data_IF_303757373018
#
_entry.id   IF_303757373018
#
_cell.length_a   1.000
_cell.length_b   1.000
_cell.length_c   1.000
_cell.angle_alpha   90.00
_cell.angle_beta   90.00
_cell.angle_gamma   90.00
#
_symmetry.space_group_name_H-M   'P 1'
#
loop_
_entity.id
_entity.type
_entity.pdbx_description
1 polymer ?
#
# COMPACT_ATOMS: atom_id res chain seq x y z
N UNK A 1 -28.29 2.52 -30.19
CA UNK A 1 -27.02 2.34 -29.57
C UNK A 1 -26.54 2.36 -28.36
N UNK A 2 -26.02 2.13 -26.76
CA UNK A 2 -25.07 2.75 -25.93
C UNK A 2 -24.26 4.14 -26.03
N UNK A 3 -24.18 4.61 -25.64
CA UNK A 3 -22.73 5.67 -25.92
C UNK A 3 -21.97 5.74 -24.54
N UNK A 4 -21.11 5.51 -24.51
CA UNK A 4 -19.96 5.44 -23.49
C UNK A 4 -20.01 7.07 -22.70
N UNK A 5 -19.62 7.41 -21.17
CA UNK A 5 -19.05 8.49 -21.24
C UNK A 5 -17.27 8.59 -20.91
N UNK A 6 -16.56 9.29 -21.98
CA UNK A 6 -15.06 8.93 -21.37
C UNK A 6 -14.39 10.41 -20.88
N UNK A 7 -13.43 10.42 -20.32
CA UNK A 7 -12.88 11.05 -19.99
C UNK A 7 -11.57 10.89 -20.27
N UNK A 8 -10.88 12.09 -21.32
CA UNK A 8 -9.86 11.48 -21.25
C UNK A 8 -8.60 12.87 -20.69
N UNK A 9 -7.58 12.64 -20.15
CA UNK A 9 -6.12 13.03 -19.32
C UNK A 9 -5.50 13.41 -20.39
N UNK A 10 -5.23 14.64 -21.26
CA UNK A 10 -4.35 15.01 -22.06
C UNK A 10 -3.13 16.08 -21.25
N UNK A 11 -2.08 15.41 -22.20
CA UNK A 11 -0.36 16.00 -22.05
C UNK A 11 -0.65 17.44 -22.60
N UNK A 12 -0.75 18.09 -22.12
CA UNK A 12 -0.89 19.90 -22.95
C UNK A 12 0.13 19.66 -23.91
N UNK A 13 1.53 19.43 -23.61
CA UNK A 13 2.55 19.59 -24.75
C UNK A 13 2.76 18.76 -26.11
N UNK A 14 2.11 16.96 -26.44
CA UNK A 14 2.06 16.31 -27.07
C UNK A 14 0.50 16.23 -27.43
N UNK A 15 -0.43 15.55 -26.77
CA UNK A 15 -1.38 14.45 -27.14
C UNK A 15 -3.12 15.96 -26.86
N UNK A 16 -2.47 16.78 -26.45
CA UNK A 16 -3.61 17.76 -26.44
C UNK A 16 -3.31 18.44 -27.85
N UNK A 17 -2.29 18.66 -28.32
CA UNK A 17 -1.89 19.63 -29.50
C UNK A 17 -2.18 18.17 -30.49
N UNK A 18 -1.99 17.17 -30.21
CA UNK A 18 -2.18 16.33 -31.85
C UNK A 18 -3.27 15.86 -31.65
N UNK A 19 -4.84 16.03 -30.63
CA UNK A 19 -6.07 16.23 -30.91
C UNK A 19 -6.02 17.80 -31.53
N UNK A 20 -5.53 19.05 -31.43
CA UNK A 20 -6.17 20.30 -32.47
C UNK A 20 -5.48 19.64 -33.54
N UNK A 21 -4.32 19.11 -33.79
CA UNK A 21 -3.73 18.67 -35.46
C UNK A 21 -5.26 17.93 -35.61
N UNK A 22 -5.49 16.97 -35.11
CA UNK A 22 -6.51 16.10 -35.96
C UNK A 22 -8.04 16.90 -36.04
N UNK A 23 -8.28 18.06 -35.06
CA UNK A 23 -9.38 19.14 -35.32
C UNK A 23 -8.90 19.55 -36.58
N UNK A 24 -7.85 20.36 -36.70
CA UNK A 24 -7.45 21.13 -38.31
C UNK A 24 -7.94 20.04 -39.11
N UNK A 25 -6.97 18.74 -39.18
CA UNK A 25 -6.93 18.33 -40.66
C UNK A 25 -8.19 17.44 -40.45
N UNK A 26 -9.39 17.72 -39.50
CA UNK A 26 -10.83 17.21 -40.09
C UNK A 26 -11.09 15.89 -39.65
N UNK A 27 -9.94 15.22 -39.24
CA UNK A 27 -10.03 14.06 -38.70
C UNK A 27 -11.59 13.61 -38.44
N UNK A 28 -12.50 12.98 -38.38
CA UNK A 28 -13.46 11.67 -37.19
C UNK A 28 -12.61 11.66 -36.10
N UNK A 29 -13.36 11.89 -35.06
CA UNK A 29 -12.95 11.53 -33.55
C UNK A 29 -14.54 11.47 -33.30
N UNK A 30 -14.51 10.59 -31.88
CA UNK A 30 -15.92 10.47 -31.35
C UNK A 30 -16.07 11.49 -30.33
N UNK A 31 -17.44 11.78 -30.17
CA UNK A 31 -18.02 13.40 -29.98
C UNK A 31 -18.30 12.72 -28.76
N UNK A 32 -18.19 12.03 -27.48
CA UNK A 32 -18.14 11.33 -26.78
C UNK A 32 -17.13 11.53 -25.75
N UNK A 33 -16.15 11.79 -26.17
CA UNK A 33 -15.01 11.74 -25.32
C UNK A 33 -14.45 13.54 -24.62
N UNK A 34 -14.82 13.25 -23.07
CA UNK A 34 -14.16 14.65 -22.68
C UNK A 34 -12.95 14.67 -22.54
N UNK A 35 -12.12 15.90 -23.21
CA UNK A 35 -10.41 16.25 -22.76
C UNK A 35 -10.67 16.88 -21.80
N UNK A 36 -9.81 16.20 -20.39
CA UNK A 36 -9.16 17.36 -19.87
C UNK A 36 -7.42 17.87 -19.78
N UNK A 37 -7.20 18.17 -20.28
CA UNK A 37 -5.96 19.12 -19.94
C UNK A 37 -5.03 19.40 -18.96
N UNK A 38 -4.11 18.40 -19.04
CA UNK A 38 -3.13 18.49 -18.11
C UNK A 38 -1.40 19.12 -18.48
N UNK A 39 -0.53 19.40 -17.68
CA UNK A 39 0.40 19.96 -17.77
C UNK A 39 0.99 18.92 -18.32
N UNK A 40 1.13 17.43 -17.64
CA UNK A 40 2.25 16.00 -17.96
C UNK A 40 1.10 15.17 -17.97
N UNK A 41 1.11 14.27 -18.75
CA UNK A 41 0.40 12.85 -18.22
C UNK A 41 1.28 12.02 -16.83
N UNK A 42 2.69 12.79 -16.54
CA UNK A 42 2.94 12.21 -15.24
C UNK A 42 1.81 13.20 -13.90
N UNK A 43 1.16 14.15 -14.42
CA UNK A 43 0.34 15.08 -13.16
C UNK A 43 -0.91 14.22 -13.24
N UNK A 44 -1.39 12.75 -14.05
CA UNK A 44 -2.33 11.98 -13.28
C UNK A 44 -2.22 10.88 -12.26
N UNK A 45 -2.71 11.19 -11.35
CA UNK A 45 -2.33 10.55 -10.47
C UNK A 45 -3.93 9.53 -10.37
N UNK A 46 -4.00 8.52 -9.22
CA UNK A 46 -4.60 6.90 -9.30
C UNK A 46 -5.92 7.60 -8.86
N UNK A 47 -5.78 8.78 -8.13
CA UNK A 47 -7.37 9.59 -7.36
C UNK A 47 -7.80 10.42 -8.71
N UNK A 48 -7.47 11.28 -9.68
CA UNK A 48 -8.09 11.42 -10.62
C UNK A 48 -8.82 10.53 -11.24
N UNK A 49 -8.33 9.46 -11.76
CA UNK A 49 -8.62 8.20 -12.40
C UNK A 49 -10.09 7.42 -11.32
N UNK A 50 -9.94 7.14 -10.31
CA UNK A 50 -11.07 7.05 -9.55
C UNK A 50 -12.15 7.73 -9.53
N UNK A 51 -11.65 9.19 -9.39
CA UNK A 51 -13.31 9.86 -9.06
C UNK A 51 -13.34 10.22 -10.66
N UNK A 52 -12.95 9.69 -11.74
CA UNK A 52 -13.39 9.92 -13.35
C UNK A 52 -14.15 9.13 -13.24
N UNK A 53 -13.98 7.60 -12.97
CA UNK A 53 -15.05 6.73 -12.46
C UNK A 53 -16.57 6.45 -11.46
N UNK A 54 -16.16 7.21 -10.15
CA UNK A 54 -16.96 7.74 -9.32
C UNK A 54 -18.19 9.08 -10.28
N UNK A 55 -17.26 9.91 -10.90
CA UNK A 55 -18.08 10.68 -11.65
C UNK A 55 -18.72 10.13 -12.71
N UNK A 56 -18.42 8.71 -12.72
CA UNK A 56 -19.40 8.19 -14.09
C UNK A 56 -18.89 7.63 -15.30
N UNK A 57 -17.73 8.34 -15.32
CA UNK A 57 -17.16 7.44 -16.81
C UNK A 57 -17.17 5.95 -16.70
N UNK A 58 -17.44 5.78 -17.63
CA UNK A 58 -17.42 4.32 -18.62
C UNK A 58 -15.96 3.42 -19.13
N UNK A 59 -15.05 4.35 -19.22
CA UNK A 59 -13.62 4.59 -19.51
C UNK A 59 -12.97 6.15 -19.72
N UNK A 60 -11.52 5.66 -19.15
CA UNK A 60 -10.91 6.49 -18.83
C UNK A 60 -9.94 6.64 -19.57
N UNK A 61 -9.26 7.31 -20.76
CA UNK A 61 -8.29 7.51 -21.18
C UNK A 61 -6.61 8.65 -20.76
N UNK A 62 -5.64 8.22 -20.90
CA UNK A 62 -4.35 8.75 -20.38
C UNK A 62 -3.75 9.05 -21.54
N UNK A 63 -3.59 10.24 -22.34
CA UNK A 63 -2.27 10.44 -23.20
C UNK A 63 -1.18 11.57 -22.63
N UNK A 64 0.27 11.12 -22.87
CA UNK A 64 1.13 11.65 -23.13
C UNK A 64 1.93 11.64 -24.47
N UNK A 65 3.47 12.48 -23.92
CA UNK A 65 4.20 12.70 -25.23
C UNK A 65 4.94 11.04 -24.93
N UNK A 66 5.19 10.43 -26.24
CA UNK A 66 6.24 9.18 -25.91
C UNK A 66 7.12 9.56 -24.92
N UNK A 67 7.72 8.01 -24.86
CA UNK A 67 8.89 7.91 -23.84
C UNK A 67 9.99 8.64 -24.43
N UNK A 68 10.98 9.13 -23.24
CA UNK A 68 11.70 9.97 -23.71
C UNK A 68 11.86 11.44 -24.51
N UNK A 69 10.30 11.93 -24.58
CA UNK A 69 10.14 13.09 -25.60
C UNK A 69 9.31 13.74 -24.67
N UNK A 70 9.27 13.36 -23.12
CA UNK A 70 8.76 14.69 -22.46
C UNK A 70 8.92 15.49 -21.94
N UNK A 71 8.13 16.66 -21.72
CA UNK A 71 8.41 18.05 -22.29
C UNK A 71 9.23 18.63 -20.20
N UNK A 72 9.10 17.75 -19.36
CA UNK A 72 9.57 17.55 -18.38
C UNK A 72 9.99 16.34 -17.83
N UNK A 73 11.11 15.73 -18.80
CA UNK A 73 11.63 15.05 -18.66
C UNK A 73 11.40 13.29 -18.75
N UNK A 74 10.86 13.17 -17.42
CA UNK A 74 10.75 11.87 -16.76
C UNK A 74 8.95 11.49 -16.46
N UNK A 75 8.35 12.94 -16.85
CA UNK A 75 6.93 12.76 -16.32
C UNK A 75 6.04 11.33 -17.02
N UNK A 76 5.97 11.25 -18.13
CA UNK A 76 5.40 10.31 -18.69
C UNK A 76 5.98 8.64 -18.45
N UNK A 77 7.55 8.91 -18.11
CA UNK A 77 7.98 7.48 -17.29
C UNK A 77 7.09 7.10 -16.05
N UNK A 78 6.65 7.96 -15.04
CA UNK A 78 6.76 7.71 -13.76
C UNK A 78 5.07 7.08 -13.73
N UNK A 79 3.97 8.17 -15.32
CA UNK A 79 3.15 7.77 -15.43
C UNK A 79 3.02 6.07 -16.69
N UNK A 80 3.61 5.79 -17.43
CA UNK A 80 4.12 4.30 -17.47
C UNK A 80 4.27 3.45 -16.51
N UNK A 81 4.68 3.66 -15.52
CA UNK A 81 5.51 2.49 -14.17
C UNK A 81 3.69 2.85 -13.48
N UNK A 82 2.66 4.10 -13.18
CA UNK A 82 2.02 3.73 -12.25
C UNK A 82 0.78 3.44 -12.69
N UNK A 83 0.32 3.95 -14.16
CA UNK A 83 -0.59 3.52 -14.87
C UNK A 83 -1.07 1.63 -14.66
N UNK A 84 -0.18 1.19 -15.06
CA UNK A 84 -0.06 -0.33 -15.34
C UNK A 84 -0.43 -0.48 -13.94
N UNK A 85 0.00 -0.40 -12.87
CA UNK A 85 -0.03 -1.07 -11.90
C UNK A 85 -1.70 -0.78 -11.03
N UNK A 86 -2.12 0.48 -11.32
CA UNK A 86 -3.60 0.76 -10.78
C UNK A 86 -4.22 -0.07 -12.11
N UNK A 87 -3.92 -0.01 -13.37
CA UNK A 87 -4.87 -1.08 -13.67
C UNK A 87 -5.11 -2.47 -13.53
N UNK A 88 -3.74 -2.80 -13.45
CA UNK A 88 -3.98 -4.23 -12.59
C UNK A 88 -5.32 -4.09 -11.05
N UNK A 89 -4.38 -3.33 -10.45
CA UNK A 89 -5.91 -2.88 -9.03
C UNK A 89 -7.17 -3.08 -9.66
N UNK A 90 -7.39 -2.50 -10.46
CA UNK A 90 -8.80 -1.93 -10.76
C UNK A 90 -9.61 -3.32 -11.76
N UNK A 91 -8.36 -4.28 -11.66
CA UNK A 91 -9.14 -5.33 -12.62
C UNK A 91 -9.59 -6.37 -11.22
N UNK A 92 -8.16 -6.49 -10.48
CA UNK A 92 -8.59 -7.49 -9.01
C UNK A 92 -9.85 -6.83 -8.46
N UNK A 93 -10.22 -5.44 -8.60
CA UNK A 93 -11.40 -4.92 -7.90
C UNK A 93 -12.99 -5.32 -8.86
N UNK A 94 -12.92 -6.05 -10.30
CA UNK A 94 -13.80 -6.28 -10.96
C UNK A 94 -13.98 -5.18 -11.79
N UNK A 95 -13.14 -4.26 -12.19
CA UNK A 95 -13.60 -3.68 -13.54
C UNK A 95 -12.74 -3.38 -14.38
N UNK A 96 -13.35 -3.85 -16.17
CA UNK A 96 -13.00 -4.61 -17.06
C UNK A 96 -11.42 -3.34 -17.13
N UNK A 97 -10.48 -4.26 -17.35
CA UNK A 97 -9.04 -3.44 -18.00
C UNK A 97 -8.97 -2.58 -18.90
N UNK A 98 -9.58 -2.88 -20.37
CA UNK A 98 -10.40 -2.35 -21.41
C UNK A 98 -10.50 -0.55 -21.07
N UNK A 99 -11.33 -0.10 -19.91
CA UNK A 99 -11.90 0.86 -19.58
C UNK A 99 -11.05 1.51 -18.64
N UNK A 100 -9.67 1.28 -18.77
CA UNK A 100 -8.44 2.15 -18.57
C UNK A 100 -7.40 1.97 -19.61
N UNK A 101 -6.92 3.04 -20.66
CA UNK A 101 -6.07 3.20 -21.15
C UNK A 101 -5.36 4.18 -21.45
N UNK A 102 -4.02 4.02 -21.19
CA UNK A 102 -2.33 4.34 -21.47
C UNK A 102 -2.14 4.70 -22.63
N UNK A 103 -1.74 5.48 -23.45
CA UNK A 103 -1.36 5.69 -24.66
C UNK A 103 0.04 6.80 -25.16
N UNK A 104 0.59 6.58 -26.38
CA UNK A 104 1.30 7.97 -26.49
C UNK A 104 0.87 8.71 -27.68
N UNK A 105 0.87 9.77 -27.76
CA UNK A 105 0.55 11.12 -29.02
C UNK A 105 1.60 11.96 -28.82
N UNK A 106 2.67 12.15 -29.68
CA UNK A 106 2.84 13.41 -30.50
C UNK A 106 1.75 14.57 -31.09
N UNK A 107 3.15 15.98 -30.82
CA UNK A 107 1.88 16.92 -31.27
C UNK A 107 1.55 16.99 -32.86
N UNK A 108 2.51 16.38 -33.40
CA UNK A 108 1.94 16.27 -35.00
C UNK A 108 1.06 15.05 -35.63
N UNK A 109 0.83 14.02 -34.35
CA UNK A 109 -0.07 12.64 -34.76
C UNK A 109 -1.26 12.89 -34.85
N UNK A 110 -2.13 13.90 -35.50
CA UNK A 110 -3.54 13.45 -35.24
C UNK A 110 -3.84 12.59 -35.63
N UNK A 111 -3.59 11.48 -37.28
CA UNK A 111 -4.02 11.05 -37.27
C UNK A 111 -3.98 9.66 -36.16
N UNK A 112 -2.49 9.59 -35.45
CA UNK A 112 -2.78 8.66 -34.45
C UNK A 112 -3.84 8.77 -33.23
N UNK A 113 -3.96 9.92 -32.73
CA UNK A 113 -5.22 10.55 -31.81
C UNK A 113 -6.36 9.97 -32.32
N UNK A 114 -6.56 10.33 -33.66
CA UNK A 114 -7.72 9.66 -34.37
C UNK A 114 -8.41 8.45 -34.01
N UNK A 115 -7.42 7.74 -34.44
CA UNK A 115 -7.33 6.08 -34.16
C UNK A 115 -7.71 5.39 -32.88
N UNK A 116 -6.69 6.33 -32.29
CA UNK A 116 -6.55 5.68 -30.48
C UNK A 116 -8.18 6.07 -30.13
N UNK A 117 -8.88 7.16 -30.03
CA UNK A 117 -9.63 7.44 -29.42
C UNK A 117 -10.91 6.74 -29.96
N UNK A 118 -11.22 6.51 -31.61
CA UNK A 118 -12.08 5.39 -31.95
C UNK A 118 -12.13 4.51 -31.46
N UNK A 119 -10.84 3.39 -31.25
CA UNK A 119 -10.74 2.45 -31.23
C UNK A 119 -11.23 1.82 -29.41
N UNK A 120 -10.59 3.15 -28.44
CA UNK A 120 -10.72 3.02 -27.12
C UNK A 120 -12.77 3.09 -27.11
N UNK A 121 -13.36 4.54 -27.79
CA UNK A 121 -14.37 4.19 -27.58
C UNK A 121 -15.14 3.13 -28.13
N UNK A 122 -14.91 2.63 -29.17
CA UNK A 122 -15.27 1.23 -29.71
C UNK A 122 -15.16 -0.03 -28.39
N UNK A 123 -14.18 0.37 -28.15
CA UNK A 123 -13.87 -1.06 -26.93
C UNK A 123 -14.66 -0.76 -25.91
N UNK A 124 -14.68 0.21 -25.09
CA UNK A 124 -16.05 0.64 -23.91
C UNK A 124 -17.29 0.59 -24.46
N UNK A 125 -17.61 0.66 -25.57
CA UNK A 125 -18.83 0.67 -26.28
C UNK A 125 -19.15 -0.83 -26.28
N UNK A 126 -18.15 -1.68 -26.76
CA UNK A 126 -18.54 -2.97 -26.72
C UNK A 126 -19.13 -3.68 -25.49
N UNK A 127 -17.98 -2.99 -24.14
CA UNK A 127 -18.58 -3.68 -22.58
C UNK A 127 -19.66 -2.63 -21.93
N UNK A 128 -20.38 -2.35 -22.50
CA UNK A 128 -21.52 -1.53 -22.50
C UNK A 128 -21.11 -0.72 -21.19
N UNK A 129 -22.56 -0.34 -20.31
CA UNK A 129 -22.33 0.72 -18.98
C UNK A 129 -21.32 0.23 -17.94
N UNK A 130 -20.76 0.81 -16.78
CA UNK A 130 -19.81 0.41 -16.06
C UNK A 130 -20.65 0.22 -14.98
N UNK A 131 -19.99 -1.26 -14.56
CA UNK A 131 -20.70 -1.25 -13.18
C UNK A 131 -20.22 -0.64 -11.70
N UNK A 132 -19.40 -0.15 -11.94
CA UNK A 132 -18.75 0.90 -10.76
C UNK A 132 -19.19 1.80 -9.78
N UNK A 133 -20.48 2.29 -10.14
CA UNK A 133 -21.48 2.58 -9.36
C UNK A 133 -22.52 1.42 -9.05
N UNK A 134 -22.61 0.13 -9.03
CA UNK A 134 -24.05 -0.29 -8.66
C UNK A 134 -24.06 0.12 -7.55
N UNK A 135 -25.45 -0.62 -7.24
CA UNK A 135 -26.74 -0.03 -6.34
C UNK A 135 -25.93 -1.14 -5.10
N UNK A 136 -25.77 -0.60 -3.75
CA UNK A 136 -25.25 -1.23 -2.64
C UNK A 136 -26.81 -2.60 -2.30
N UNK A 137 -27.78 -1.64 -2.74
CA UNK A 137 -28.77 -3.08 -2.59
C UNK A 137 -28.80 -4.32 -2.86
N UNK A 138 -28.68 -4.36 -4.05
CA UNK A 138 -28.53 -4.84 -5.25
C UNK A 138 -27.12 -5.50 -5.23
N UNK A 139 -26.54 -5.70 -4.60
CA UNK A 139 -24.99 -6.24 -3.62
C UNK A 139 -24.85 -7.10 -2.76
N UNK A 140 -25.91 -6.65 -2.33
CA UNK A 140 -26.19 -7.80 -0.47
C UNK A 140 -26.83 -8.90 -0.99
N UNK A 141 -27.01 -9.60 -2.18
CA UNK A 141 -28.00 -10.83 -2.17
C UNK A 141 -26.42 -12.17 -2.03
N UNK A 142 -25.32 -11.59 -2.43
CA UNK A 142 -24.50 -12.94 -2.42
C UNK A 142 -22.81 -11.89 -1.33
N UNK A 143 -23.56 -12.20 -0.11
CA UNK A 143 -22.13 -12.07 1.01
C UNK A 143 -21.28 -13.83 0.46
N UNK A 144 -20.40 -13.61 -0.34
CA UNK A 144 -19.44 -14.64 -1.02
C UNK A 144 -18.91 -15.02 0.65
N UNK A 145 -18.89 -15.58 1.84
CA UNK A 145 -18.02 -15.78 2.36
C UNK A 145 -16.48 -16.57 2.08
N UNK A 146 -15.39 -16.31 2.79
CA UNK A 146 -14.24 -16.52 2.44
C UNK A 146 -13.95 -17.83 2.40
N UNK A 147 -13.07 -18.52 2.02
CA UNK A 147 -12.48 -19.63 2.37
C UNK A 147 -12.07 -19.55 3.78
N UNK A 148 -12.60 -20.05 4.57
CA UNK A 148 -11.82 -20.53 6.14
C UNK A 148 -11.58 -21.75 6.47
N UNK A 149 -10.27 -21.56 6.38
CA UNK A 149 -9.63 -22.80 6.63
C UNK A 149 -9.55 -23.38 8.03
N UNK A 150 -9.17 -24.37 8.39
CA UNK A 150 -8.87 -24.81 9.82
C UNK A 150 -7.97 -24.03 10.38
N UNK A 151 -8.38 -23.75 11.70
CA UNK A 151 -7.09 -22.57 12.64
C UNK A 151 -6.10 -23.63 12.90
N UNK A 152 -4.54 -22.90 12.73
CA UNK A 152 -3.27 -24.42 13.10
C UNK A 152 -2.98 -23.41 14.52
N UNK A 153 -3.11 -24.34 15.48
CA UNK A 153 -2.75 -24.15 16.56
C UNK A 153 -0.92 -23.62 16.76
N UNK A 154 -0.71 -22.80 17.72
CA UNK A 154 0.23 -21.71 17.66
C UNK A 154 1.35 -23.21 18.04
N UNK A 155 2.75 -23.06 17.44
CA UNK A 155 3.61 -23.96 17.89
C UNK A 155 4.49 -23.50 19.67
N UNK A 156 4.48 -24.35 20.75
CA UNK A 156 5.06 -23.88 21.54
C UNK A 156 6.49 -23.52 21.20
N UNK A 157 6.82 -22.29 22.46
CA UNK A 157 7.96 -21.80 22.19
C UNK A 157 8.52 -21.16 23.41
N UNK A 158 10.43 -21.30 23.11
CA UNK A 158 10.77 -20.83 24.54
C UNK A 158 10.75 -19.12 24.34
N UNK A 159 9.64 -18.30 24.74
CA UNK A 159 9.56 -16.93 24.66
C UNK A 159 9.75 -16.72 25.80
N UNK A 160 9.99 -17.35 27.17
CA UNK A 160 10.72 -16.68 27.95
C UNK A 160 12.24 -16.35 28.52
N UNK A 161 12.95 -17.19 27.88
CA UNK A 161 14.32 -16.56 27.21
C UNK A 161 14.75 -15.67 26.78
N UNK A 162 13.75 -15.71 25.47
CA UNK A 162 14.13 -14.33 24.38
C UNK A 162 13.30 -13.12 25.43
N UNK A 163 12.91 -13.05 26.22
CA UNK A 163 12.38 -11.65 27.07
C UNK A 163 13.11 -11.09 27.94
N UNK A 164 14.03 -12.49 28.88
CA UNK A 164 14.51 -12.34 29.49
C UNK A 164 16.30 -11.44 28.67
N UNK A 165 16.59 -11.98 27.38
CA UNK A 165 17.67 -11.70 26.55
C UNK A 165 17.04 -10.30 26.18
N UNK A 166 15.79 -9.77 25.73
CA UNK A 166 15.42 -8.74 25.45
C UNK A 166 15.93 -7.42 26.55
N UNK A 167 15.23 -7.71 27.67
CA UNK A 167 15.25 -7.13 29.05
C UNK A 167 16.95 -6.94 29.22
N UNK A 168 17.53 -8.03 29.21
CA UNK A 168 19.56 -7.53 29.34
C UNK A 168 19.63 -7.08 28.74
N UNK A 169 19.29 -7.07 27.16
CA UNK A 169 20.07 -6.17 25.84
C UNK A 169 19.53 -4.37 26.67
N UNK A 170 18.22 -4.49 26.54
CA UNK A 170 17.43 -3.16 26.59
C UNK A 170 18.08 -2.57 28.12
N UNK A 171 18.47 -3.18 28.80
CA UNK A 171 19.22 -2.74 30.43
C UNK A 171 20.41 -1.96 30.08
N UNK A 172 21.57 -2.76 29.14
CA UNK A 172 22.91 -2.67 28.87
C UNK A 172 22.52 -1.39 28.06
N UNK A 173 21.68 -1.18 26.50
CA UNK A 173 21.11 -0.66 26.03
C UNK A 173 21.21 1.23 26.74
N UNK A 174 20.25 1.44 27.66
CA UNK A 174 19.90 1.99 28.60
C UNK A 174 21.05 2.72 29.54
N UNK A 175 21.50 2.13 30.00
CA UNK A 175 22.46 2.43 31.26
C UNK A 175 24.38 2.54 30.53
N UNK A 176 24.54 2.11 29.33
CA UNK A 176 25.42 3.22 28.62
C UNK A 176 25.39 4.49 27.62
N UNK A 177 23.96 4.45 27.75
CA UNK A 177 23.86 5.88 26.86
C UNK A 177 23.44 5.56 25.56
N UNK A 178 23.48 4.34 24.92
CA UNK A 178 23.54 4.07 23.52
C UNK A 178 22.28 4.49 22.85
N UNK A 179 21.02 4.38 23.73
CA UNK A 179 19.79 4.49 23.50
C UNK A 179 19.31 5.39 24.66
N UNK A 180 18.26 6.51 24.02
CA UNK A 180 17.37 7.20 25.17
C UNK A 180 16.45 6.62 25.59
N UNK A 181 15.51 5.37 24.76
CA UNK A 181 14.09 4.71 24.98
C UNK A 181 14.19 3.24 23.95
N UNK A 182 13.67 2.44 24.54
CA UNK A 182 13.35 1.02 23.98
C UNK A 182 12.02 1.24 23.78
N UNK A 183 11.69 1.00 22.30
CA UNK A 183 10.12 0.28 22.51
C UNK A 183 10.19 -0.78 22.30
N UNK A 184 9.48 -1.53 22.74
CA UNK A 184 9.15 -2.93 22.98
C UNK A 184 7.86 -3.48 23.03
N UNK A 185 7.01 -4.72 24.07
CA UNK A 185 5.63 -4.99 24.49
C UNK A 185 6.25 -4.96 26.17
N UNK A 186 4.50 -4.97 26.07
CA UNK A 186 4.01 -5.06 27.73
C UNK A 186 3.17 -5.92 27.81
N UNK A 187 2.66 -6.63 29.12
CA UNK A 187 1.65 -7.14 29.40
C UNK A 187 0.83 -6.18 30.03
N UNK A 188 -0.37 -5.79 29.48
CA UNK A 188 -1.21 -5.18 30.17
C UNK A 188 -2.18 -5.35 31.19
N UNK A 189 -2.57 -4.45 31.70
CA UNK A 189 -3.16 -5.07 33.08
C UNK A 189 -4.55 -5.82 32.83
N UNK A 190 -5.40 -6.26 31.03
CA UNK A 190 -6.25 -6.97 30.94
C UNK A 190 -5.57 -8.70 30.38
N UNK A 191 -3.95 -8.01 30.79
CA UNK A 191 -3.17 -9.86 29.96
C UNK A 191 -3.30 -9.66 28.49
N UNK A 192 -3.63 -8.48 27.76
CA UNK A 192 -2.94 -8.34 26.78
C UNK A 192 -1.91 -7.67 26.41
N UNK A 193 -0.70 -8.12 25.49
CA UNK A 193 0.36 -7.42 25.11
C UNK A 193 0.06 -6.24 24.38
N UNK A 194 0.94 -5.00 24.38
CA UNK A 194 0.18 -3.89 24.07
C UNK A 194 1.66 -2.94 23.36
N UNK A 195 2.24 -2.19 22.83
CA UNK A 195 3.54 -1.59 22.98
C UNK A 195 3.99 -0.52 23.96
N UNK A 196 5.21 -0.78 24.55
CA UNK A 196 5.41 0.07 25.30
C UNK A 196 6.71 0.62 25.27
N UNK A 197 7.38 2.12 26.33
CA UNK A 197 8.22 2.46 26.04
C UNK A 197 9.15 2.36 27.21
N UNK A 198 10.55 1.99 27.85
CA UNK A 198 10.93 1.71 28.18
C UNK A 198 12.41 2.93 28.02
N UNK A 199 12.19 4.03 29.00
CA UNK A 199 13.30 5.00 29.24
C UNK A 199 14.24 4.86 30.27
N UNK A 200 14.11 3.86 31.17
CA UNK A 200 15.04 3.63 32.72
C UNK A 200 15.35 2.24 32.68
N UNK A 201 16.30 1.99 32.80
CA UNK A 201 16.97 0.75 32.75
C UNK A 201 16.27 -0.25 33.90
N UNK A 202 15.86 0.64 35.25
CA UNK A 202 15.17 -0.14 35.97
C UNK A 202 13.67 -0.92 35.37
N UNK A 203 13.14 -0.33 34.77
CA UNK A 203 12.10 -0.59 34.18
C UNK A 203 11.88 -2.15 33.20
N UNK A 204 12.80 -2.27 32.74
CA UNK A 204 13.04 -3.07 31.89
C UNK A 204 12.30 -4.73 32.02
N UNK A 205 12.37 -5.12 32.86
CA UNK A 205 11.23 -5.88 33.17
C UNK A 205 9.54 -5.91 32.91
N UNK A 206 9.55 -5.28 32.44
CA UNK A 206 8.25 -4.93 31.85
C UNK A 206 8.01 -4.85 30.05
N UNK A 207 9.36 -5.10 30.13
CA UNK A 207 9.70 -5.90 28.25
C UNK A 207 9.07 -7.28 28.22
N UNK A 208 8.21 -7.49 27.42
CA UNK A 208 7.96 -9.10 27.26
C UNK A 208 7.76 -8.95 25.84
N UNK A 209 8.13 -10.86 25.99
CA UNK A 209 7.92 -11.30 24.30
C UNK A 209 6.98 -12.20 24.90
N UNK A 210 5.91 -12.20 23.68
CA UNK A 210 5.31 -14.16 23.60
C UNK A 210 4.85 -14.00 22.61
N UNK A 211 3.96 -14.82 22.42
CA UNK A 211 2.82 -14.85 20.65
C UNK A 211 2.30 -14.19 20.70
N UNK A 212 1.55 -12.70 21.51
CA UNK A 212 0.62 -11.87 21.46
C UNK A 212 1.11 -10.48 20.78
N UNK A 213 2.60 -11.03 20.93
CA UNK A 213 3.98 -9.55 20.17
C UNK A 213 3.15 -9.09 19.13
N UNK A 214 2.18 -9.09 18.42
CA UNK A 214 1.61 -8.98 17.13
C UNK A 214 1.87 -7.38 16.49
N UNK A 215 1.33 -6.66 17.33
CA UNK A 215 2.02 -5.37 16.77
C UNK A 215 3.11 -4.70 15.67
N UNK A 216 3.07 -4.14 15.10
CA UNK A 216 4.45 -3.92 14.14
C UNK A 216 5.12 -2.40 15.30
N UNK A 217 6.41 -2.20 16.21
CA UNK A 217 6.20 -1.17 17.10
C UNK A 217 7.25 -0.09 15.60
N UNK A 218 7.76 -0.43 14.55
CA UNK A 218 8.00 0.37 13.53
C UNK A 218 7.33 1.48 13.64
N UNK A 219 6.23 1.56 13.88
CA UNK A 219 5.26 2.46 13.68
C UNK A 219 5.89 4.33 14.71
N UNK A 220 6.37 3.54 15.60
CA UNK A 220 6.72 4.97 16.97
C UNK A 220 7.96 4.93 16.71
N UNK A 221 8.58 4.71 15.91
CA UNK A 221 9.78 5.45 15.68
C UNK A 221 10.30 6.76 15.03
N UNK A 222 9.13 7.47 14.00
CA UNK A 222 8.86 8.61 13.63
C UNK A 222 8.94 9.43 14.29
N UNK A 223 7.70 9.26 15.39
CA UNK A 223 7.17 10.07 16.54
C UNK A 223 8.57 9.97 17.24
N UNK A 224 9.99 9.28 17.61
CA UNK A 224 10.99 9.22 19.06
C UNK A 224 12.25 10.00 18.05
N UNK A 225 12.42 9.60 16.67
CA UNK A 225 13.60 9.85 15.74
C UNK A 225 13.25 10.96 15.45
N UNK A 226 12.22 11.27 14.35
CA UNK A 226 11.87 12.16 13.97
C UNK A 226 11.50 13.35 14.51
N UNK A 227 11.78 14.67 14.24
CA UNK A 227 11.53 16.30 13.64
C UNK A 227 9.41 16.63 14.12
N UNK A 228 8.37 15.39 14.78
CA UNK A 228 7.46 16.07 15.29
C UNK A 228 8.16 16.97 16.63
N UNK A 229 9.38 16.42 16.62
CA UNK A 229 10.12 17.41 17.29
C UNK A 229 10.17 18.44 17.33
N UNK A 230 10.67 18.70 15.53
CA UNK A 230 10.87 20.24 14.73
C UNK A 230 10.30 21.52 15.17
N UNK A 231 8.59 21.46 15.65
CA UNK A 231 7.99 22.48 15.93
C UNK A 231 8.16 22.50 17.58
N UNK A 232 8.82 21.59 18.35
CA UNK A 232 9.39 22.17 19.43
C UNK A 232 11.14 22.16 20.20
N UNK A 233 11.67 21.68 18.93
CA UNK A 233 13.32 21.27 19.03
C UNK A 233 13.91 22.57 18.12
N UNK A 234 13.05 23.47 17.25
CA UNK A 234 13.06 24.82 17.00
C UNK A 234 13.63 25.61 18.06
N UNK A 235 13.52 25.02 19.32
CA UNK A 235 14.02 25.54 21.07
C UNK A 235 14.95 24.82 21.34
N UNK A 236 15.30 24.13 21.02
CA UNK A 236 16.09 22.52 21.62
C UNK A 236 17.59 22.75 21.24
N UNK A 237 17.91 23.02 19.54
CA UNK A 237 19.25 22.64 18.86
C UNK A 237 19.98 21.57 19.21
N UNK A 238 19.41 20.25 19.92
CA UNK A 238 20.11 18.75 20.54
C UNK A 238 19.77 17.84 19.00
N UNK A 239 20.20 16.98 18.67
CA UNK A 239 20.65 16.14 17.40
C UNK A 239 19.53 15.45 18.43
N UNK A 240 18.76 14.61 17.63
CA UNK A 240 17.95 13.52 18.13
C UNK A 240 18.44 12.15 18.80
N UNK A 241 18.28 11.96 20.16
CA UNK A 241 19.21 10.55 20.08
C UNK A 241 19.04 9.75 20.03
N UNK A 242 19.55 8.33 19.48
CA UNK A 242 19.51 7.19 19.40
C UNK A 242 18.01 6.49 20.18
N UNK A 243 17.11 5.58 19.46
CA UNK A 243 16.01 4.80 20.45
C UNK A 243 16.17 3.82 19.86
N UNK A 244 16.52 2.44 20.69
CA UNK A 244 16.12 1.12 20.57
C UNK A 244 14.50 0.45 20.45
N UNK A 245 14.72 -0.36 19.64
CA UNK A 245 13.14 -0.90 19.29
C UNK A 245 13.13 -2.32 18.84
N UNK A 246 12.81 -3.13 19.35
CA UNK A 246 12.50 -4.57 19.41
C UNK A 246 11.37 -4.99 17.96
N UNK A 247 12.31 -5.85 17.38
CA UNK A 247 11.38 -6.35 16.10
C UNK A 247 11.52 -7.35 15.53
N UNK A 248 10.45 -8.06 15.36
CA UNK A 248 10.12 -9.24 14.36
C UNK A 248 10.85 -9.61 12.67
N UNK A 249 11.13 -10.23 12.01
CA UNK A 249 11.57 -10.55 10.84
C UNK A 249 10.35 -9.23 9.52
N UNK A 250 9.24 -9.39 10.09
CA UNK A 250 8.39 -8.68 9.34
C UNK A 250 8.45 -7.48 9.54
N UNK A 251 8.93 -7.03 10.58
CA UNK A 251 9.05 -5.50 10.97
C UNK A 251 10.15 -5.03 10.85
N UNK A 252 11.34 -5.46 10.52
CA UNK A 252 12.90 -5.53 10.38
C UNK A 252 12.85 -5.35 8.65
N UNK A 253 12.07 -5.95 8.20
CA UNK A 253 11.30 -5.63 6.36
C UNK A 253 10.86 -3.98 6.18
N UNK A 254 10.34 -3.82 7.67
CA UNK A 254 9.05 -2.22 7.66
C UNK A 254 10.53 -1.57 7.76
N UNK A 255 11.62 -1.26 8.47
CA UNK A 255 12.75 -0.47 8.84
C UNK A 255 13.67 -1.07 7.47
N UNK A 256 13.99 -1.66 6.56
CA UNK A 256 14.42 -1.28 5.54
C UNK A 256 13.59 -0.43 4.63
N UNK A 257 12.43 -0.14 4.43
CA UNK A 257 11.35 0.34 3.26
C UNK A 257 11.33 1.84 3.99
N UNK A 258 11.24 2.06 5.43
CA UNK A 258 11.92 3.37 5.99
C UNK A 258 12.93 3.83 5.75
N UNK A 259 13.89 3.50 5.51
CA UNK A 259 15.66 3.64 5.78
C UNK A 259 15.42 4.12 4.08
N UNK A 260 14.65 3.22 3.18
CA UNK A 260 14.94 3.58 1.46
C UNK A 260 13.98 4.49 1.56
N UNK A 261 13.48 4.80 2.31
CA UNK A 261 12.71 6.52 2.17
C UNK A 261 13.23 7.62 2.82
N UNK A 262 14.34 7.63 3.73
CA UNK A 262 14.98 8.30 4.10
C UNK A 262 13.94 9.14 5.46
N UNK A 263 13.12 8.26 6.21
CA UNK A 263 12.41 8.96 7.44
C UNK A 263 12.88 8.56 8.73
N UNK A 264 14.18 7.98 8.44
CA UNK A 264 15.27 8.55 10.04
C UNK A 264 16.32 7.93 9.30
N UNK A 265 17.62 8.42 10.39
CA UNK A 265 18.82 8.05 9.85
C UNK A 265 19.28 6.62 10.61
N UNK A 266 20.06 5.84 9.85
CA UNK A 266 20.54 4.73 10.37
C UNK A 266 21.00 4.35 12.16
N UNK A 267 21.89 5.79 11.99
CA UNK A 267 22.30 5.71 13.57
C UNK A 267 21.63 5.88 14.53
N UNK A 268 20.32 6.21 14.34
CA UNK A 268 19.34 6.89 15.19
C UNK A 268 18.82 5.73 15.49
N UNK A 269 18.52 4.46 15.24
CA UNK A 269 17.88 3.13 15.83
C UNK A 269 18.78 2.14 15.90
N UNK A 270 18.87 1.57 17.44
CA UNK A 270 19.34 0.31 17.20
C UNK A 270 18.65 -1.03 17.48
N UNK A 271 18.56 -1.30 16.47
CA UNK A 271 17.83 -2.64 16.55
C UNK A 271 17.82 -3.79 16.58
N UNK A 272 17.00 -4.46 17.87
CA UNK A 272 16.79 -5.38 18.60
C UNK A 272 16.22 -6.05 17.92
N UNK A 273 16.65 -7.42 17.48
CA UNK A 273 16.09 -8.18 16.16
C UNK A 273 15.78 -9.84 16.95
N UNK A 274 14.12 -10.14 17.04
CA UNK A 274 14.12 -11.47 17.52
C UNK A 274 13.83 -12.45 16.07
N UNK A 275 14.17 -13.63 16.34
CA UNK A 275 13.97 -14.89 16.00
C UNK A 275 12.56 -15.08 16.12
N UNK A 276 11.77 -15.59 14.86
CA UNK A 276 9.83 -14.97 15.38
C UNK A 276 9.43 -16.56 14.76
N UNK A 277 8.98 -17.40 15.52
CA UNK A 277 8.33 -19.04 15.09
C UNK A 277 6.46 -17.99 14.79
N UNK A 278 6.53 -17.02 14.42
CA UNK A 278 4.67 -16.52 14.10
C UNK A 278 4.22 -15.61 15.68
N UNK A 279 3.05 -15.61 15.06
CA UNK A 279 1.86 -14.24 16.03
C UNK A 279 0.96 -15.37 16.20
N UNK A 280 0.02 -15.09 17.54
CA UNK A 280 -1.00 -15.57 17.61
C UNK A 280 -2.65 -14.14 17.35
N UNK A 281 -3.35 -14.86 16.32
CA UNK A 281 -4.78 -14.18 16.61
C UNK A 281 -5.80 -14.29 17.89
N UNK A 282 -6.71 -13.06 17.65
CA UNK A 282 -7.56 -12.91 18.63
C UNK A 282 -8.24 -14.39 19.27
N UNK A 283 -7.78 -15.41 18.40
CA UNK A 283 -8.30 -16.97 19.30
C UNK A 283 -7.19 -18.02 19.39
N UNK A 284 -5.96 -17.46 19.49
CA UNK A 284 -5.21 -17.88 20.05
C UNK A 284 -4.50 -19.17 19.10
N UNK A 285 -4.75 -18.80 17.86
CA UNK A 285 -4.63 -19.84 16.94
C UNK A 285 -3.25 -19.09 16.34
N UNK A 286 -2.23 -19.62 15.26
CA UNK A 286 -1.22 -18.97 13.93
C UNK A 286 -1.95 -18.14 13.29
N UNK A 287 -1.79 -16.49 13.08
CA UNK A 287 -2.54 -15.87 12.17
C UNK A 287 -1.77 -16.59 10.82
N UNK A 288 -2.71 -15.61 9.99
CA UNK A 288 -2.97 -16.17 8.41
C UNK A 288 -1.69 -15.86 7.94
N UNK A 289 -1.07 -14.11 8.57
CA UNK A 289 0.14 -14.06 8.01
C UNK A 289 1.46 -14.88 7.74
N UNK A 290 1.26 -15.59 9.10
CA UNK A 290 2.72 -16.75 9.96
C UNK A 290 2.34 -17.83 9.13
N UNK A 291 1.04 -18.34 8.64
CA UNK A 291 0.75 -19.74 8.51
C UNK A 291 2.08 -20.32 6.66
N UNK A 292 2.15 -18.95 6.13
CA UNK A 292 3.40 -19.55 4.71
C UNK A 292 4.55 -18.21 5.01
N UNK A 293 4.82 -17.97 6.27
CA UNK A 293 5.87 -17.22 6.24
C UNK A 293 7.10 -18.20 6.38
N UNK A 294 8.18 -17.91 5.96
CA UNK A 294 9.77 -18.39 5.40
C UNK A 294 10.78 -17.34 6.34
N UNK A 295 10.26 -16.26 6.73
CA UNK A 295 11.28 -15.62 7.10
C UNK A 295 11.27 -15.82 8.52
N UNK A 296 12.28 -16.51 9.03
CA UNK A 296 11.68 -16.63 10.69
C UNK A 296 12.77 -15.29 11.70
N UNK A 297 14.18 -14.88 10.93
CA UNK A 297 15.70 -14.13 10.88
C UNK A 297 15.24 -12.80 10.44
N UNK A 298 15.52 -11.56 11.76
CA UNK A 298 15.38 -10.54 10.79
C UNK A 298 16.26 -9.85 9.82
N UNK A 299 15.76 -9.34 8.53
CA UNK A 299 16.88 -8.98 7.77
C UNK A 299 17.60 -7.73 7.63
N UNK A 300 17.42 -7.25 8.67
CA UNK A 300 18.59 -6.02 9.31
C UNK A 300 18.06 -6.19 11.21
N UNK A 301 19.28 -5.86 11.31
CA UNK A 301 19.61 -6.10 13.18
C UNK A 301 20.76 -5.39 13.57
N UNK A 302 20.95 -5.12 14.91
CA UNK A 302 22.14 -4.28 15.28
C UNK A 302 22.13 -5.84 16.60
N UNK A 303 21.51 -6.21 17.18
CA UNK A 303 21.68 -7.33 18.00
C UNK A 303 20.56 -8.33 17.88
N UNK A 304 20.93 -9.63 17.40
CA UNK A 304 19.87 -10.84 17.09
C UNK A 304 19.82 -11.13 18.47
N UNK A 305 18.14 -11.86 19.12
CA UNK A 305 18.24 -12.68 20.07
C UNK A 305 17.09 -13.60 19.10
N UNK A 306 17.89 -14.79 19.90
CA UNK A 306 17.09 -16.13 19.25
C UNK A 306 18.02 -16.94 18.31
N UNK A 307 17.58 -18.38 18.20
CA UNK A 307 17.87 -18.87 16.60
C UNK A 307 16.97 -18.91 15.29
N UNK A 308 17.49 -19.48 14.46
CA UNK A 308 16.37 -19.98 14.06
C UNK A 308 15.88 -21.05 13.58
N UNK A 309 14.58 -20.79 13.65
CA UNK A 309 13.94 -22.63 13.60
C UNK A 309 14.59 -24.11 12.77
N UNK A 310 15.28 -25.07 13.37
CA UNK A 310 15.36 -25.61 12.48
C UNK A 310 14.59 -26.67 11.03
N UNK A 311 13.33 -26.38 11.60
CA UNK A 311 12.40 -26.48 10.74
C UNK A 311 10.83 -25.26 10.81
N UNK A 312 10.88 -25.30 9.58
CA UNK A 312 9.69 -24.17 9.24
C UNK A 312 8.30 -24.94 8.60
N UNK A 313 7.55 -25.25 9.59
CA UNK A 313 6.15 -25.56 9.08
C UNK A 313 5.42 -24.38 8.31
N UNK A 314 4.92 -25.16 7.27
CA UNK A 314 4.04 -24.48 6.37
C UNK A 314 3.00 -25.03 5.99
N UNK A 315 1.62 -24.16 6.53
CA UNK A 315 0.54 -24.09 6.13
C UNK A 315 -0.41 -23.60 4.92
N UNK A 316 -1.61 -24.62 4.97
CA UNK A 316 -2.57 -23.88 3.88
C UNK A 316 -3.01 -22.57 4.19
N UNK A 317 -3.31 -21.34 3.42
CA UNK A 317 -2.81 -19.61 3.73
C UNK A 317 -4.56 -19.44 3.26
N UNK A 318 -5.39 -18.87 4.32
CA UNK A 318 -6.88 -18.54 3.72
C UNK A 318 -6.41 -17.38 2.52
N UNK A 319 -5.22 -16.58 2.70
CA UNK A 319 -5.35 -15.89 1.70
C UNK A 319 -5.06 -15.87 0.58
N UNK A 320 -3.75 -17.27 0.45
CA UNK A 320 -3.84 -17.69 -0.89
C UNK A 320 -4.98 -18.28 -1.68
N UNK A 321 -5.65 -18.76 -1.01
CA UNK A 321 -6.86 -19.65 -1.40
C UNK A 321 -7.63 -18.85 -1.90
N UNK A 322 -8.30 -17.20 -1.00
CA UNK A 322 -9.02 -16.64 -1.32
C UNK A 322 -8.38 -15.45 -2.67
N UNK A 323 -7.51 -15.47 -2.83
CA UNK A 323 -6.22 -14.56 -3.72
C UNK A 323 -6.93 -15.38 -5.07
N UNK A 324 -6.83 -16.47 -5.37
CA UNK A 324 -7.08 -17.52 -6.50
C UNK A 324 -8.60 -17.62 -6.50
N UNK A 325 -9.34 -17.93 -5.81
CA UNK A 325 -10.88 -17.28 -5.65
C UNK A 325 -11.17 -16.60 -6.61
N UNK A 326 -10.74 -15.02 -5.95
CA UNK A 326 -10.89 -14.00 -6.79
C UNK A 326 -10.31 -13.90 -8.26
N UNK A 327 -8.90 -14.04 -8.38
CA UNK A 327 -8.39 -14.42 -9.82
C UNK A 327 -9.28 -15.16 -10.68
N UNK A 328 -9.92 -16.48 -10.18
CA UNK A 328 -11.07 -17.07 -10.85
C UNK A 328 -12.25 -16.45 -11.41
N UNK A 329 -12.96 -15.68 -10.59
CA UNK A 329 -14.35 -14.98 -10.54
C UNK A 329 -14.04 -13.83 -11.73
N UNK A 330 -15.33 -14.15 -12.28
CA UNK A 330 -15.74 -12.98 -13.54
C UNK A 330 -15.69 -11.69 -12.94
N UNK A 331 -15.31 -10.59 -13.94
CA UNK A 331 -15.06 -9.32 -13.24
C UNK A 331 -16.60 -8.74 -12.34
N UNK A 332 -17.28 -9.23 -12.72
CA UNK A 332 -18.59 -8.66 -12.16
C UNK A 332 -18.66 -8.92 -10.31
N UNK A 333 -18.30 -10.81 -10.68
CA UNK A 333 -18.05 -11.20 -9.58
C UNK A 333 -17.09 -10.68 -8.36
N UNK A 334 -15.94 -10.04 -9.29
CA UNK A 334 -15.14 -9.94 -8.23
C UNK A 334 -15.53 -7.89 -7.55
N UNK A 335 -15.85 -7.50 -8.49
CA UNK A 335 -16.95 -6.20 -8.12
C UNK A 335 -17.50 -6.16 -7.10
N UNK A 336 -18.86 -7.08 -7.43
CA UNK A 336 -19.89 -7.20 -6.04
C UNK A 336 -19.36 -7.65 -4.95
N UNK A 337 -17.76 -8.68 -4.60
CA UNK A 337 -17.49 -9.01 -3.82
C UNK A 337 -16.57 -7.48 -3.34
N UNK A 338 -15.72 -7.11 -3.67
CA UNK A 338 -15.55 -5.92 -3.24
C UNK A 338 -16.69 -4.66 -2.72
N UNK A 339 -17.50 -4.23 -3.44
CA UNK A 339 -17.96 -3.22 -2.92
C UNK A 339 -19.03 -3.82 -1.43
N UNK A 340 -19.14 -5.05 -1.59
CA UNK A 340 -19.77 -5.56 -0.18
C UNK A 340 -19.03 -5.47 0.52
N UNK A 341 -17.06 -5.77 0.75
CA UNK A 341 -16.41 -5.60 1.89
C UNK A 341 -16.39 -4.13 2.21
N UNK A 342 -16.22 -3.37 0.90
CA UNK A 342 -16.16 -1.63 1.22
C UNK A 342 -17.61 -0.96 2.03
N UNK A 343 -18.77 -1.52 1.75
CA UNK A 343 -19.47 -0.78 2.30
C UNK A 343 -19.50 -1.13 3.76
N UNK A 344 -18.60 -2.48 4.76
CA UNK A 344 -18.79 -2.51 5.85
C UNK A 344 -17.99 -1.73 6.51
N UNK A 345 -17.11 -0.86 5.81
CA UNK A 345 -16.15 -0.30 6.41
C UNK A 345 -16.87 1.27 7.08
N UNK A 346 -16.44 1.42 8.14
CA UNK A 346 -16.89 2.36 9.26
C UNK A 346 -15.41 3.44 8.35
N UNK A 347 -14.88 3.50 8.26
CA UNK A 347 -13.79 4.55 7.98
C UNK A 347 -13.13 4.58 9.38
N UNK A 348 -13.05 3.66 10.47
CA UNK A 348 -12.41 4.01 11.59
C UNK A 348 -10.61 4.54 11.41
N UNK A 349 -10.61 4.27 10.29
CA UNK A 349 -8.87 5.00 10.10
C UNK A 349 -7.96 4.06 10.79
N UNK A 350 -7.78 2.78 11.97
CA UNK A 350 -7.64 2.07 12.90
C UNK A 350 -6.39 0.92 11.63
N UNK A 351 -6.81 0.27 10.25
CA UNK A 351 -6.08 -0.15 9.11
C UNK A 351 -4.74 1.01 9.16
N UNK A 352 -5.25 2.52 8.77
CA UNK A 352 -4.26 3.36 8.29
C UNK A 352 -3.32 3.51 9.78
N UNK A 353 -3.60 3.72 10.53
CA UNK A 353 -2.93 4.10 12.11
C UNK A 353 -2.22 3.02 12.61
N UNK A 354 -2.40 1.85 12.63
CA UNK A 354 -2.02 0.66 12.69
C UNK A 354 -0.48 0.13 11.46
N UNK A 355 -0.19 0.83 10.31
CA UNK A 355 0.32 0.80 9.49
C UNK A 355 1.56 1.48 9.33
N UNK A 356 2.83 1.42 9.51
CA UNK A 356 3.95 1.79 9.76
C UNK A 356 4.16 2.55 8.38
N UNK A 357 3.80 1.92 7.48
CA UNK A 357 4.00 3.16 6.31
C UNK A 357 3.07 3.51 5.59
N UNK A 358 1.93 4.03 6.30
CA UNK A 358 0.73 5.26 6.19
C UNK A 358 1.30 5.88 7.01
N UNK A 359 2.54 7.26 6.89
CA UNK A 359 3.14 7.82 7.21
C UNK A 359 2.91 9.85 7.50
N UNK A 360 1.92 9.43 6.12
CA UNK A 360 2.03 11.00 5.52
C UNK A 360 0.98 11.91 6.86
N UNK A 361 2.12 13.29 6.93
CA UNK A 361 1.66 14.07 8.02
C UNK A 361 0.38 14.53 8.12
N UNK A 362 -0.38 14.93 6.91
CA UNK A 362 -1.93 15.29 6.28
C UNK A 362 -2.05 13.60 5.34
N UNK A 363 -3.24 13.09 5.75
CA UNK A 363 -3.61 12.04 4.72
C UNK A 363 -4.63 12.62 3.91
N UNK A 364 -4.38 12.69 2.43
CA UNK A 364 -5.45 13.21 1.65
C UNK A 364 -6.74 12.42 1.91
N UNK A 365 -6.93 11.20 2.33
CA UNK A 365 -8.70 10.57 2.74
C UNK A 365 -9.09 11.33 4.25
N UNK A 366 -8.23 11.62 5.10
CA UNK A 366 -8.84 12.34 6.66
C UNK A 366 -9.08 14.01 6.10
N UNK A 367 -8.65 14.67 5.16
CA UNK A 367 -9.38 15.98 4.80
C UNK A 367 -10.48 16.23 4.50
N UNK A 368 -10.90 17.05 5.03
CA UNK A 368 -12.72 17.29 5.15
C UNK A 368 -12.52 17.97 3.85
N UNK A 369 -11.46 19.05 3.41
CA UNK A 369 -11.19 20.36 2.33
C UNK A 369 -10.20 19.89 1.22
N UNK A 370 -10.56 18.31 0.63
CA UNK A 370 -9.97 18.23 -0.39
C UNK A 370 -11.11 17.83 -1.60
N UNK A 371 -10.75 18.44 -2.41
CA UNK A 371 -11.87 18.71 -3.91
C UNK A 371 -12.07 17.64 -4.89
N UNK A 372 -10.88 16.23 -4.14
CA UNK A 372 -10.44 15.43 -5.23
C UNK A 372 -11.22 13.72 -4.49
N UNK A 373 -11.17 13.56 -2.89
CA UNK A 373 -11.81 12.84 -2.71
C UNK A 373 -12.17 13.15 -0.89
N UNK A 374 -13.44 12.92 -0.86
CA UNK A 374 -14.86 12.97 0.21
C UNK A 374 -13.62 12.35 1.37
N UNK A 375 -13.96 12.98 2.67
CA UNK A 375 -14.07 12.13 3.81
C UNK A 375 -15.31 10.89 4.19
N UNK A 376 -16.43 11.26 3.59
CA UNK A 376 -17.64 10.78 3.75
C UNK A 376 -17.91 9.07 3.88
N UNK A 377 -18.66 8.71 4.02
CA UNK A 377 -18.84 7.15 4.23
C UNK A 377 -19.72 6.24 3.49
N UNK A 378 -19.88 7.12 2.49
CA UNK A 378 -20.30 6.95 1.48
C UNK A 378 -19.77 5.69 0.55
N UNK A 379 -19.89 4.49 -0.23
CA UNK A 379 -19.48 3.35 -0.85
C UNK A 379 -18.01 3.53 -1.69
N UNK A 380 -18.35 5.29 -2.31
CA UNK A 380 -17.57 5.64 -3.62
C UNK A 380 -16.37 5.91 -2.94
N UNK A 381 -16.59 6.94 -1.65
CA UNK A 381 -15.50 6.92 -0.72
C UNK A 381 -15.29 6.30 0.12
N UNK A 382 -15.30 5.15 0.38
CA UNK A 382 -15.06 4.21 1.31
C UNK A 382 -14.12 3.18 -0.04
N UNK A 383 -14.47 2.80 -0.98
CA UNK A 383 -13.66 2.23 -2.12
C UNK A 383 -12.34 2.99 -2.48
N UNK A 384 -12.63 4.13 -2.83
CA UNK A 384 -11.55 5.09 -2.96
C UNK A 384 -10.14 5.40 -2.14
N UNK A 385 -11.04 5.28 -0.88
CA UNK A 385 -9.75 5.09 -0.12
C UNK A 385 -8.94 3.52 0.31
N UNK A 386 -9.56 2.73 0.00
CA UNK A 386 -8.91 1.35 -0.26
C UNK A 386 -8.32 1.03 -1.06
N UNK A 387 -8.56 1.70 -2.27
CA UNK A 387 -7.83 1.22 -3.22
C UNK A 387 -6.67 2.93 -3.53
N UNK A 388 -6.76 3.30 -3.07
CA UNK A 388 -5.72 4.36 -2.81
C UNK A 388 -4.87 4.27 -1.87
N UNK A 389 -5.42 3.48 -0.83
CA UNK A 389 -4.29 3.15 0.66
C UNK A 389 -3.73 2.07 -0.13
N UNK A 390 -4.14 1.26 -0.73
CA UNK A 390 -3.44 0.09 -1.54
C UNK A 390 -2.64 0.57 -2.66
N UNK A 391 -2.94 1.54 -3.13
CA UNK A 391 -1.97 1.70 -4.76
C UNK A 391 -0.65 2.44 -3.76
N UNK A 392 -0.71 3.53 -2.81
CA UNK A 392 -0.16 3.81 -1.89
C UNK A 392 1.20 3.09 -1.51
N UNK A 393 0.56 2.06 -1.39
CA UNK A 393 1.41 1.13 -0.53
C UNK A 393 1.87 -0.04 -1.40
N UNK A 394 1.81 0.68 -2.56
CA UNK A 394 2.50 -0.37 -4.11
C UNK A 394 3.86 -0.36 -3.76
N UNK A 395 4.72 -1.90 -3.60
CA UNK A 395 6.19 -2.24 -3.74
C UNK A 395 6.49 -1.48 -2.29
N UNK A 396 5.63 -1.47 -1.30
CA UNK A 396 6.06 -0.48 0.02
C UNK A 396 5.37 -1.98 1.26
N UNK A 397 4.27 -2.49 1.24
CA UNK A 397 3.80 -3.26 1.93
C UNK A 397 4.67 -4.80 2.31
N UNK A 398 5.25 -5.00 3.52
CA UNK A 398 5.94 -6.07 3.64
C UNK A 398 4.78 -7.10 3.94
N UNK A 399 3.67 -7.23 3.97
CA UNK A 399 2.49 -8.11 4.37
C UNK A 399 2.32 -8.58 5.63
N UNK A 400 3.21 -7.71 6.43
CA UNK A 400 2.67 -7.68 8.04
C UNK A 400 1.64 -7.95 9.00
N UNK A 401 0.42 -7.49 7.63
CA UNK A 401 -1.47 -7.63 8.16
C UNK A 401 -1.97 -6.89 9.00
N UNK A 402 -1.52 -5.80 9.81
CA UNK A 402 -1.64 -5.19 11.01
C UNK A 402 -2.97 -4.13 10.67
N UNK A 403 -3.00 -4.03 9.46
CA UNK A 403 -4.24 -2.94 8.91
C UNK A 403 -5.52 -3.89 8.44
N UNK A 404 -5.53 -5.25 8.53
CA UNK A 404 -6.11 -6.23 8.51
C UNK A 404 -6.71 -6.54 9.91
N UNK A 405 -5.60 -6.78 10.55
CA UNK A 405 -5.89 -7.19 12.03
C UNK A 405 -6.30 -6.23 13.02
N UNK A 406 -6.39 -5.22 12.27
CA UNK A 406 -7.01 -3.90 13.28
C UNK A 406 -8.54 -3.19 13.10
N UNK A 407 -8.91 -4.41 11.73
CA UNK A 407 -10.05 -3.79 11.38
C UNK A 407 -11.13 -4.01 12.17
N UNK A 408 -12.38 -3.78 12.66
CA UNK A 408 -13.16 -3.94 13.04
C UNK A 408 -14.24 -4.63 12.70
N UNK A 409 -13.67 -4.35 10.89
CA UNK A 409 -15.21 -5.15 10.28
C UNK A 409 -14.34 -6.24 9.35
N UNK A 410 -13.27 -6.69 10.00
CA UNK A 410 -12.73 -7.81 9.23
C UNK A 410 -12.81 -8.12 8.03
N UNK A 411 -12.27 -6.51 7.31
CA UNK A 411 -12.32 -6.18 5.81
C UNK A 411 -10.94 -6.76 5.16
N UNK A 412 -10.86 -7.44 3.99
CA UNK A 412 -9.44 -8.36 3.48
C UNK A 412 -9.05 -7.43 2.75
N UNK A 413 -8.22 -6.53 3.95
CA UNK A 413 -7.13 -5.48 3.35
C UNK A 413 -6.20 -5.78 2.41
N UNK A 414 -5.36 -7.07 3.30
CA UNK A 414 -4.68 -7.74 3.01
C UNK A 414 -4.11 -8.70 1.43
N UNK A 415 -5.57 -8.83 1.29
CA UNK A 415 -5.56 -9.16 -0.66
C UNK A 415 -5.14 -8.01 -1.31
N UNK A 416 -5.86 -6.61 -1.23
CA UNK A 416 -5.30 -5.57 -2.23
C UNK A 416 -3.87 -5.84 -1.95
N UNK A 417 -3.07 -5.48 -0.67
CA UNK A 417 -1.54 -5.33 -0.57
C UNK A 417 -1.33 -6.41 -1.69
N UNK A 418 -1.53 -7.38 -1.14
CA UNK A 418 -0.80 -8.64 -1.78
C UNK A 418 -0.67 -8.64 -3.14
N UNK A 419 -1.87 -8.55 -3.94
CA UNK A 419 -1.87 -8.61 -5.21
C UNK A 419 -1.07 -7.38 -5.94
N UNK A 420 -1.17 -6.61 -5.30
CA UNK A 420 0.00 -5.46 -5.43
C UNK A 420 1.39 -5.99 -5.77
N UNK A 421 1.67 -6.45 -4.45
CA UNK A 421 3.04 -7.05 -4.34
C UNK A 421 3.35 -7.91 -5.18
N UNK A 422 2.42 -8.79 -5.72
CA UNK A 422 2.84 -9.83 -6.69
C UNK A 422 3.16 -9.20 -7.94
N UNK A 423 2.37 -8.04 -8.40
CA UNK A 423 2.49 -7.05 -9.73
C UNK A 423 4.01 -6.59 -9.74
N UNK A 424 4.16 -6.36 -8.15
CA UNK A 424 5.87 -5.25 -8.26
C UNK A 424 6.50 -6.38 -8.53
N UNK A 425 6.73 -7.41 -8.00
CA UNK A 425 7.54 -8.58 -7.99
C UNK A 425 7.47 -9.11 -9.46
N UNK A 426 6.52 -9.32 -9.45
CA UNK A 426 6.46 -9.99 -11.54
C UNK A 426 6.93 -8.76 -12.45
N UNK A 427 7.07 -7.89 -11.94
CA UNK A 427 7.29 -6.84 -13.32
C UNK A 427 8.56 -5.83 -12.85
N UNK A 428 8.97 -5.57 -11.83
CA UNK A 428 9.88 -4.96 -11.36
C UNK A 428 11.05 -5.76 -10.72
N UNK A 429 10.99 -7.21 -10.11
CA UNK A 429 11.63 -8.02 -9.55
C UNK A 429 11.69 -7.59 -7.81
N UNK A 430 11.12 -6.37 -7.72
CA UNK A 430 11.14 -5.90 -6.21
C UNK A 430 9.93 -6.38 -5.29
N UNK A 431 10.49 -7.11 -4.33
CA UNK A 431 10.31 -7.05 -3.17
C UNK A 431 10.96 -6.51 -1.74
N UNK A 432 9.42 -5.75 -1.39
CA UNK A 432 9.27 -4.62 -0.38
C UNK A 432 10.48 -5.28 1.09
N UNK A 433 11.43 -4.22 1.57
CA UNK A 433 12.46 -4.53 2.45
C UNK A 433 13.21 -5.30 2.67
N UNK A 434 13.57 -6.34 1.79
CA UNK A 434 14.88 -7.20 1.70
C UNK A 434 15.73 -6.54 1.60
N UNK A 435 15.86 -5.03 1.13
CA UNK A 435 16.91 -4.17 1.03
C UNK A 435 16.28 -2.84 1.61
N UNK A 436 17.03 -1.97 1.79
CA UNK A 436 16.86 -0.24 1.61
C UNK A 436 16.33 0.15 0.18
N UNK A 437 16.06 -0.66 -0.02
CA UNK A 437 15.80 -0.01 -2.24
C UNK A 437 14.68 0.79 -1.85
N UNK A 438 14.33 2.12 -2.66
CA UNK A 438 13.40 3.11 -3.15
C UNK A 438 12.37 1.94 -3.63
N UNK A 439 10.84 2.21 -3.73
CA UNK A 439 10.09 1.51 -4.45
C UNK A 439 10.13 2.06 -5.95
N UNK A 440 9.88 0.88 -6.86
CA UNK A 440 10.17 1.14 -8.26
C UNK A 440 9.01 2.33 -8.72
N UNK A 441 7.55 1.70 -7.83
CA UNK A 441 6.63 2.96 -7.98
C UNK A 441 6.48 4.77 -8.17
N UNK A 442 7.78 4.63 -6.84
CA UNK A 442 6.99 5.94 -6.58
C UNK A 442 8.70 6.91 -6.84
N UNK A 443 9.79 5.72 -7.27
CA UNK A 443 10.96 6.53 -7.49
C UNK A 443 11.30 6.40 -9.49
N UNK A 444 11.67 7.48 -9.94
CA UNK A 444 12.65 6.95 -10.83
C UNK A 444 13.65 6.13 -11.03
N UNK A 445 14.16 5.37 -11.53
CA UNK A 445 15.32 4.52 -11.91
C UNK A 445 16.08 5.32 -12.04
N UNK A 446 17.50 4.75 -11.45
CA UNK A 446 18.73 5.09 -12.08
C UNK A 446 18.86 4.87 -13.51
N UNK A 447 19.40 5.02 -14.55
CA UNK A 447 19.18 5.22 -15.54
C UNK A 447 18.02 5.67 -16.80
N UNK A 448 16.83 5.88 -15.98
CA UNK A 448 15.73 6.45 -16.98
C UNK A 448 15.92 8.23 -16.76
N UNK A 449 17.21 8.56 -16.58
CA UNK A 449 17.08 10.09 -16.81
C UNK A 449 18.17 9.90 -18.82
N UNK A 450 17.69 10.85 -19.19
CA UNK A 450 18.59 11.22 -20.53
C UNK A 450 20.17 11.72 -19.70
N UNK A 451 21.14 10.69 -20.11
CA UNK A 451 22.68 10.98 -20.43
C UNK A 451 22.35 12.33 -20.68
N UNK A 452 22.85 13.65 -20.09
CA UNK A 452 23.19 15.01 -20.65
C UNK A 452 24.28 15.14 -20.63
#
# INVERSE_FOLDING_TARGET
MYEPKIVAFLCTWCSYTGADTAGIARLKSPANIRAVRVPCSGRVSPELILRAFDGGADGVLVLGCHIGECHYDTGNHRAAKRIPILKTLLAFVGLEPERLRLDWVSASEGERFARITNEFAQAVRLLGPSTWRADPEQIRSLSRQFASLEPVAYPETDCAAKAEAIQAKAAELLKSGTVTCVIGYETGPRGRTRPTFIYYPEEVERLTWNPDCTHNLTTYIADKVSISGALMAAHRREPPKPVGVVVKPCDARTLNVMLAENRFPRDKVHIIGVACEGVRDHTGNLQNRCRTCEERLPVVYDTLIGEAPETIDLYPSPIQENMAALESATPAERMEFWLAQFDRCIRCYACRQACPLCDCPTCLFERDDSLWVGVGIGLNEKRTFHLGRAYHLAGRCVGCNQCEEACPMDIPISLLNRRLAQEIEAVFGHRAGEAPVPSPVVSVLAGEYKEG
#
